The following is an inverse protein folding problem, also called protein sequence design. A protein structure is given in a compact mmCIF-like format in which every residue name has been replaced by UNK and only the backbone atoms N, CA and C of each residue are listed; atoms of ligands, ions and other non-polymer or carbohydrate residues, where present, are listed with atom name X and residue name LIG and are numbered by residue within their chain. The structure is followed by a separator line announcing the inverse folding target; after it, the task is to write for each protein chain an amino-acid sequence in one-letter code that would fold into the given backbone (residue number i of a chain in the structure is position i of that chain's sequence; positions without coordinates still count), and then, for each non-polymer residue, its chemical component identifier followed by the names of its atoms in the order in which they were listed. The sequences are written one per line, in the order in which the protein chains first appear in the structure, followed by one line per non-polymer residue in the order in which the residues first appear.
data_IF_290571554831
#
_entry.id   IF_290571554831
#
_cell.length_a   1.000
_cell.length_b   1.000
_cell.length_c   1.000
_cell.angle_alpha   90.00
_cell.angle_beta   90.00
_cell.angle_gamma   90.00
#
_symmetry.space_group_name_H-M   'P 1'
#
loop_
_entity.id
_entity.type
_entity.pdbx_description
1 polymer ?
#
# COMPACT_ATOMS: atom_id res chain seq x y z
N UNK A 1 14.21 16.06 19.47
CA UNK A 1 14.07 15.33 18.90
C UNK A 1 12.34 15.24 17.71
N UNK A 2 12.26 16.08 17.32
CA UNK A 2 10.53 15.95 16.76
C UNK A 2 10.00 14.59 17.24
N UNK A 3 10.65 13.44 16.88
CA UNK A 3 10.27 12.23 17.10
C UNK A 3 9.76 11.87 18.10
N UNK A 4 10.11 12.03 19.57
CA UNK A 4 9.58 11.60 20.72
C UNK A 4 8.38 12.42 21.14
N UNK A 5 7.51 12.32 20.70
CA UNK A 5 6.40 12.76 21.10
C UNK A 5 5.08 12.21 20.09
N UNK A 6 5.33 11.12 19.25
CA UNK A 6 4.33 10.49 18.37
C UNK A 6 4.24 9.29 18.82
N UNK A 7 2.97 9.02 18.74
CA UNK A 7 2.68 7.31 19.32
C UNK A 7 3.16 6.36 18.23
N UNK A 8 3.28 5.64 18.83
CA UNK A 8 4.02 4.41 18.73
C UNK A 8 3.77 4.25 17.36
N UNK A 9 2.04 3.85 16.85
CA UNK A 9 1.83 4.06 15.74
C UNK A 9 2.89 4.87 14.60
N UNK A 10 2.83 6.04 15.07
CA UNK A 10 3.44 6.72 13.84
C UNK A 10 4.90 6.15 13.46
N UNK A 11 6.13 5.66 13.83
CA UNK A 11 6.67 5.20 14.15
C UNK A 11 6.62 3.60 12.65
N UNK A 12 5.31 3.11 12.86
CA UNK A 12 5.29 2.19 11.64
C UNK A 12 4.43 3.14 10.24
N UNK A 13 4.34 3.88 9.96
CA UNK A 13 3.90 4.70 8.95
C UNK A 13 4.68 5.11 7.78
N UNK A 14 5.43 4.61 7.53
CA UNK A 14 6.64 4.87 6.67
C UNK A 14 6.19 5.19 5.59
N UNK A 15 4.97 4.40 4.70
CA UNK A 15 4.14 4.91 3.52
C UNK A 15 4.09 6.37 3.46
N UNK A 16 4.18 7.48 4.42
CA UNK A 16 3.04 8.76 4.67
C UNK A 16 4.42 9.13 3.91
N UNK A 17 5.80 8.68 3.16
CA UNK A 17 7.07 9.36 1.90
C UNK A 17 6.30 9.25 0.60
N UNK A 18 5.44 8.23 0.75
CA UNK A 18 4.50 8.46 -1.01
C UNK A 18 3.79 9.40 -0.82
N UNK A 19 2.92 9.70 0.17
CA UNK A 19 1.91 10.59 0.23
C UNK A 19 1.79 11.92 -0.03
N UNK A 20 3.50 12.40 0.52
CA UNK A 20 3.38 13.78 0.08
C UNK A 20 4.58 13.73 -1.31
N UNK A 21 4.98 12.99 -1.75
CA UNK A 21 5.14 12.67 -3.52
C UNK A 21 4.16 12.46 -4.54
N UNK A 22 3.00 12.02 -3.72
CA UNK A 22 1.86 11.90 -4.33
C UNK A 22 1.40 12.96 -5.21
N UNK A 23 2.01 14.34 -4.08
CA UNK A 23 1.17 15.84 -4.62
C UNK A 23 1.69 16.32 -5.45
N UNK A 24 2.90 16.02 -5.85
CA UNK A 24 4.36 16.58 -6.41
C UNK A 24 3.68 15.97 -8.00
N UNK A 25 3.20 14.71 -8.11
CA UNK A 25 2.27 14.14 -9.49
C UNK A 25 1.10 14.72 -9.58
N UNK A 26 0.54 14.62 -9.07
CA UNK A 26 -0.85 15.68 -8.81
C UNK A 26 -0.65 17.31 -9.32
N UNK A 27 0.23 17.70 -8.87
CA UNK A 27 0.96 19.09 -9.31
C UNK A 27 0.83 19.12 -10.99
N UNK A 28 1.58 17.91 -11.48
CA UNK A 28 2.05 17.93 -12.07
C UNK A 28 0.94 17.61 -13.33
N UNK A 29 -0.33 16.59 -12.99
CA UNK A 29 -1.02 16.18 -13.47
C UNK A 29 -1.99 16.88 -14.14
N UNK A 30 -2.46 18.08 -13.32
CA UNK A 30 -3.05 19.55 -13.47
C UNK A 30 -2.31 21.08 -13.97
N UNK A 31 -0.94 21.14 -13.86
CA UNK A 31 -0.48 22.33 -14.31
C UNK A 31 0.23 21.72 -16.05
N UNK A 32 0.58 20.39 -16.57
CA UNK A 32 1.07 19.86 -17.19
C UNK A 32 2.89 20.61 -17.60
N UNK A 33 3.44 21.30 -15.94
CA UNK A 33 4.92 21.88 -16.43
C UNK A 33 5.99 20.83 -16.32
N UNK A 34 6.69 20.75 -17.05
CA UNK A 34 7.46 19.96 -17.29
C UNK A 34 8.94 20.38 -16.71
N UNK A 35 8.75 21.67 -16.68
CA UNK A 35 10.00 21.99 -15.82
C UNK A 35 9.81 21.57 -13.99
N UNK A 36 8.99 21.88 -13.95
CA UNK A 36 8.56 21.40 -12.55
C UNK A 36 8.29 20.31 -12.25
N UNK A 37 8.04 19.15 -12.98
CA UNK A 37 7.82 17.37 -12.91
C UNK A 37 9.30 17.33 -12.87
N UNK A 38 10.39 17.45 -13.74
CA UNK A 38 11.86 17.59 -13.72
C UNK A 38 12.33 18.10 -12.65
N UNK A 39 12.24 19.15 -11.94
CA UNK A 39 12.63 19.57 -10.86
C UNK A 39 11.82 18.58 -9.65
N UNK A 40 11.06 17.92 -9.49
CA UNK A 40 10.12 16.96 -8.56
C UNK A 40 10.85 15.69 -8.69
N UNK A 41 11.36 15.35 -9.80
CA UNK A 41 11.51 13.85 -10.17
C UNK A 41 12.34 13.39 -9.48
N UNK A 42 13.38 13.91 -8.48
CA UNK A 42 14.62 13.60 -7.97
C UNK A 42 14.22 13.09 -6.62
N UNK A 43 12.81 13.90 -5.89
CA UNK A 43 12.51 13.40 -4.95
C UNK A 43 11.62 12.35 -5.27
N UNK A 44 10.73 12.25 -5.92
CA UNK A 44 9.98 10.97 -6.49
C UNK A 44 11.05 9.99 -6.68
N UNK A 45 12.02 9.93 -6.98
CA UNK A 45 13.39 8.95 -7.48
C UNK A 45 13.36 8.19 -6.50
N UNK A 46 13.82 9.21 -5.34
CA UNK A 46 14.62 8.95 -4.01
C UNK A 46 13.86 8.29 -3.34
N UNK A 47 12.67 8.77 -3.18
CA UNK A 47 11.06 7.85 -2.51
C UNK A 47 11.43 6.39 -2.97
N UNK A 48 11.12 6.29 -4.63
CA UNK A 48 11.00 4.76 -4.78
C UNK A 48 12.42 4.13 -4.20
N UNK A 49 13.80 4.62 -4.68
CA UNK A 49 14.87 4.11 -3.92
C UNK A 49 14.68 3.59 -2.59
N UNK A 50 14.18 4.28 -1.78
CA UNK A 50 14.12 3.84 -0.65
C UNK A 50 12.80 2.70 -0.35
N UNK A 51 11.82 2.78 -1.05
CA UNK A 51 11.02 1.10 -1.39
C UNK A 51 12.00 0.19 -1.95
N UNK A 52 12.82 0.12 -2.62
CA UNK A 52 13.37 -0.21 -3.48
C UNK A 52 14.72 -1.65 -2.71
N UNK A 53 14.95 -0.66 -1.53
CA UNK A 53 15.55 -1.28 -0.40
C UNK A 53 14.97 -1.64 0.85
N UNK A 54 12.94 -1.24 1.02
CA UNK A 54 12.61 -1.52 2.07
C UNK A 54 11.64 -2.90 1.48
N UNK A 55 10.98 -3.04 0.44
CA UNK A 55 10.22 -4.29 -0.13
C UNK A 55 11.09 -5.43 0.11
N UNK A 56 10.18 -6.68 0.60
CA UNK A 56 10.83 -7.91 0.95
C UNK A 56 10.16 -8.55 0.00
N UNK A 57 10.47 -10.21 -0.78
CA UNK A 57 9.49 -10.71 -0.85
C UNK A 57 8.41 -11.45 0.00
N UNK A 58 7.56 -12.02 -0.25
CA UNK A 58 6.07 -11.97 0.24
C UNK A 58 6.43 -13.27 0.93
N UNK A 59 6.16 -13.08 2.25
CA UNK A 59 6.43 -14.72 3.10
C UNK A 59 5.54 -15.35 3.82
N UNK A 60 4.78 -14.86 3.00
CA UNK A 60 3.31 -15.89 3.55
C UNK A 60 2.76 -15.50 5.02
N UNK A 61 1.64 -16.27 5.67
CA UNK A 61 1.75 -15.81 7.22
C UNK A 61 0.36 -16.98 7.53
N UNK A 62 1.03 -16.99 9.30
CA UNK A 62 0.40 -18.22 9.52
C UNK A 62 0.14 -17.85 10.98
N UNK A 63 -1.36 -17.69 11.18
CA UNK A 63 -1.33 -16.94 12.33
C UNK A 63 -1.10 -17.77 14.07
N UNK A 64 -0.80 -19.28 13.54
CA UNK A 64 -0.51 -20.13 14.72
C UNK A 64 0.57 -19.72 15.19
N UNK A 65 1.67 -18.95 14.34
CA UNK A 65 2.68 -18.65 15.15
C UNK A 65 3.21 -17.15 15.31
N UNK A 66 2.09 -16.37 15.43
CA UNK A 66 2.06 -15.37 15.72
C UNK A 66 2.60 -14.70 17.03
N UNK A 67 3.11 -14.48 17.49
CA UNK A 67 3.86 -13.77 18.73
C UNK A 67 3.37 -13.03 19.50
N UNK A 68 2.34 -11.96 18.92
CA UNK A 68 1.32 -11.66 19.61
C UNK A 68 0.31 -11.74 19.46
N UNK A 69 -0.70 -12.89 19.73
CA UNK A 69 -1.53 -12.92 19.36
C UNK A 69 -3.23 -12.52 20.03
N UNK A 70 -2.48 -11.52 21.20
CA UNK A 70 -3.55 -10.44 22.04
C UNK A 70 -3.70 -9.64 21.23
N UNK A 71 -2.96 -9.10 19.85
CA UNK A 71 -3.43 -8.08 18.98
C UNK A 71 -4.10 -8.58 17.86
N UNK A 72 -4.26 -9.97 17.27
CA UNK A 72 -5.14 -10.30 16.47
C UNK A 72 -5.78 -11.40 17.41
N UNK A 73 -7.43 -11.16 17.56
CA UNK A 73 -7.85 -12.05 18.21
C UNK A 73 -8.38 -13.20 17.73
N UNK A 74 -7.41 -13.77 16.83
CA UNK A 74 -8.22 -15.21 15.82
C UNK A 74 -8.37 -16.14 16.30
N UNK A 75 -9.75 -16.31 16.55
CA UNK A 75 -10.40 -17.96 17.40
C UNK A 75 -9.64 -18.74 16.14
N UNK A 76 -9.70 -18.57 14.59
CA UNK A 76 -9.50 -19.46 13.56
C UNK A 76 -8.22 -19.57 13.27
N UNK A 77 -7.56 -20.53 13.36
CA UNK A 77 -6.18 -20.93 12.52
C UNK A 77 -6.65 -20.29 10.72
N UNK A 78 -5.69 -19.64 10.05
CA UNK A 78 -5.38 -19.98 9.29
C UNK A 78 -3.93 -19.46 8.34
N UNK A 79 -3.60 -19.72 6.75
CA UNK A 79 -1.93 -20.07 6.87
C UNK A 79 -2.27 -19.64 5.07
N UNK A 80 -1.79 -18.17 5.03
CA UNK A 80 -1.09 -18.01 3.73
C UNK A 80 -0.04 -18.50 3.17
N UNK A 81 0.45 -19.26 1.93
CA UNK A 81 1.78 -19.33 1.19
C UNK A 81 2.33 -18.40 0.86
N UNK A 82 3.40 -17.85 0.36
CA UNK A 82 4.24 -17.06 -0.44
C UNK A 82 3.40 -16.94 -1.27
N UNK A 83 3.36 -16.00 -1.88
CA UNK A 83 2.76 -15.62 -3.23
C UNK A 83 3.41 -15.52 -4.69
N UNK A 84 4.91 -14.80 -4.10
CA UNK A 84 6.36 -14.09 -4.92
C UNK A 84 6.05 -12.89 -5.16
N UNK A 85 5.07 -11.59 -4.46
CA UNK A 85 5.35 -10.61 -4.82
C UNK A 85 5.81 -10.01 -3.85
N UNK A 86 6.15 -8.58 -4.70
CA UNK A 86 6.58 -7.66 -2.81
C UNK A 86 6.10 -6.98 -2.35
N UNK A 87 6.42 -6.93 -0.91
CA UNK A 87 5.61 -6.64 -0.24
C UNK A 87 6.32 -5.04 1.04
N UNK A 88 5.72 -4.51 1.16
CA UNK A 88 5.99 -3.97 2.30
C UNK A 88 5.69 -4.32 4.12
N UNK A 89 7.00 -4.59 4.71
CA UNK A 89 6.87 -5.38 5.83
C UNK A 89 6.48 -4.55 7.18
N UNK A 90 5.37 -5.08 7.99
CA UNK A 90 5.06 -4.43 9.02
C UNK A 90 4.36 -2.97 9.15
N UNK A 91 3.67 -2.47 7.76
CA UNK A 91 3.21 -1.33 7.53
C UNK A 91 1.68 -1.47 8.58
N UNK A 92 1.35 -0.14 9.28
CA UNK A 92 0.17 -0.09 9.82
C UNK A 92 -0.76 0.60 8.86
N UNK A 93 -2.14 0.00 8.86
CA UNK A 93 -2.89 0.58 8.38
C UNK A 93 -3.57 1.89 8.83
N UNK A 94 -3.61 3.07 8.49
CA UNK A 94 -3.97 4.08 9.35
C UNK A 94 -5.31 4.42 9.67
N UNK A 95 -5.98 4.73 10.24
CA UNK A 95 -5.64 4.39 11.93
C UNK A 95 -6.79 2.91 11.97
N UNK A 96 -5.92 1.67 11.52
CA UNK A 96 -7.03 0.56 11.96
C UNK A 96 -6.10 -0.29 13.04
N UNK A 97 -6.68 -0.39 14.12
CA UNK A 97 -6.45 -1.20 15.00
C UNK A 97 -5.36 -0.94 15.92
N UNK A 98 -5.17 -0.29 17.01
CA UNK A 98 -4.19 -0.25 17.89
C UNK A 98 -2.87 -1.02 17.79
N UNK A 99 -1.93 -0.15 16.91
CA UNK A 99 -0.63 -0.65 16.46
C UNK A 99 -0.73 -1.50 15.35
N UNK A 100 -1.62 -2.59 15.28
CA UNK A 100 -1.22 -3.62 14.41
C UNK A 100 -0.91 -3.26 13.36
N UNK A 101 0.24 -3.85 13.07
CA UNK A 101 0.99 -4.08 11.63
C UNK A 101 0.85 -5.19 11.06
N UNK A 102 1.39 -5.55 9.90
CA UNK A 102 1.01 -6.71 8.72
C UNK A 102 1.60 -6.73 7.69
N UNK A 103 2.06 -7.08 6.74
CA UNK A 103 3.15 -7.46 5.61
C UNK A 103 2.02 -6.99 4.44
N UNK A 104 2.09 -6.07 3.53
CA UNK A 104 1.52 -5.70 2.07
C UNK A 104 -0.04 -5.42 2.64
N UNK A 105 -0.27 -4.99 3.82
CA UNK A 105 -1.60 -3.77 4.29
C UNK A 105 -2.03 -3.03 2.29
N UNK A 106 -2.93 -2.94 2.26
CA UNK A 106 -3.89 -2.79 1.07
C UNK A 106 -3.25 -1.20 1.22
N UNK A 107 -3.71 -0.40 1.60
CA UNK A 107 -2.87 1.13 1.69
C UNK A 107 -1.72 1.74 1.45
N UNK A 108 -0.63 0.44 2.25
CA UNK A 108 0.56 0.88 1.47
C UNK A 108 0.92 0.93 0.22
N UNK A 109 0.58 -0.80 0.10
CA UNK A 109 0.77 -1.31 -1.42
C UNK A 109 0.54 -0.62 -2.52
N UNK A 110 -0.84 0.04 -2.53
CA UNK A 110 -1.63 0.80 -3.66
C UNK A 110 -0.92 1.87 -3.91
N UNK A 111 -0.29 2.78 -2.64
CA UNK A 111 0.39 4.00 -2.71
C UNK A 111 1.88 3.86 -2.99
N UNK A 112 2.59 2.32 -3.13
CA UNK A 112 3.77 2.29 -3.74
C UNK A 112 3.57 1.89 -5.16
N UNK A 113 2.77 1.12 -5.02
CA UNK A 113 2.42 0.87 -6.91
C UNK A 113 2.13 1.64 -7.76
N UNK A 114 1.32 2.95 -7.02
CA UNK A 114 1.26 4.25 -7.70
C UNK A 114 2.18 5.18 -7.63
N UNK A 115 3.24 4.81 -7.01
CA UNK A 115 4.37 5.48 -7.03
C UNK A 115 5.30 5.42 -8.06
N UNK A 116 5.24 3.46 -8.30
CA UNK A 116 6.33 3.33 -9.39
C UNK A 116 5.47 3.41 -10.62
N UNK A 117 4.63 3.47 -10.72
CA UNK A 117 4.01 3.91 -11.98
C UNK A 117 4.18 5.30 -12.79
N UNK A 118 3.40 5.87 -11.67
CA UNK A 118 3.82 7.48 -12.03
C UNK A 118 5.23 7.85 -12.78
N UNK A 119 6.38 7.31 -11.51
CA UNK A 119 7.61 7.62 -11.93
C UNK A 119 8.11 7.21 -13.33
N UNK A 120 7.43 5.56 -13.79
CA UNK A 120 7.45 5.06 -15.46
C UNK A 120 6.78 6.05 -16.10
N UNK A 121 5.48 6.94 -15.30
CA UNK A 121 5.10 7.84 -16.46
C UNK A 121 5.72 8.96 -16.93
N UNK A 122 6.57 9.60 -15.57
CA UNK A 122 7.31 10.53 -15.89
C UNK A 122 8.59 10.70 -16.28
N UNK A 123 9.37 9.45 -16.56
CA UNK A 123 10.46 8.75 -17.48
C UNK A 123 9.95 9.03 -18.96
N UNK A 124 8.85 8.63 -19.18
CA UNK A 124 8.45 8.64 -20.41
C UNK A 124 8.12 10.06 -21.40
N UNK A 125 7.80 10.80 -19.80
CA UNK A 125 7.47 12.19 -20.47
C UNK A 125 8.80 13.01 -20.46
N UNK A 126 10.06 12.88 -19.87
CA UNK A 126 11.05 13.42 -19.09
C UNK A 126 11.95 12.92 -20.66
N UNK A 127 12.34 11.89 -20.59
CA UNK A 127 13.38 11.04 -20.37
C UNK A 127 14.11 10.61 -19.98
N UNK A 128 14.94 9.09 -20.21
CA UNK A 128 15.60 8.42 -18.83
C UNK A 128 16.95 9.48 -19.22
N UNK A 129 17.26 9.55 -19.90
CA UNK A 129 18.67 10.22 -20.09
C UNK A 129 18.59 11.91 -19.11
N UNK A 130 17.68 12.81 -19.28
CA UNK A 130 17.07 13.95 -19.28
C UNK A 130 17.32 13.88 -17.78
N UNK A 131 17.00 12.46 -16.80
CA UNK A 131 16.81 12.48 -15.32
C UNK A 131 17.75 12.02 -15.08
N UNK A 132 19.09 11.57 -15.65
CA UNK A 132 20.18 10.77 -15.36
C UNK A 132 19.61 9.18 -14.81
N UNK A 133 18.76 8.64 -15.66
CA UNK A 133 18.91 7.53 -14.86
C UNK A 133 19.74 6.47 -16.02
N UNK A 134 20.22 5.33 -15.97
CA UNK A 134 20.55 4.54 -16.72
C UNK A 134 19.62 3.23 -16.31
N UNK A 135 19.61 2.33 -18.07
CA UNK A 135 19.10 1.16 -18.47
C UNK A 135 19.19 0.20 -16.89
N UNK A 136 19.78 -0.11 -16.84
CA UNK A 136 19.49 -0.72 -15.03
C UNK A 136 18.40 0.00 -14.18
N UNK A 137 18.55 0.98 -13.94
CA UNK A 137 17.75 1.53 -13.42
C UNK A 137 16.60 1.40 -13.85
N UNK A 138 15.98 1.55 -14.78
CA UNK A 138 14.28 1.29 -16.05
C UNK A 138 13.88 0.38 -15.29
N UNK A 139 15.32 -0.85 -16.06
CA UNK A 139 14.79 -2.23 -15.68
C UNK A 139 14.38 -2.61 -14.28
N UNK A 140 15.55 -1.81 -13.24
CA UNK A 140 14.93 -2.63 -11.94
C UNK A 140 13.58 -2.10 -11.56
N UNK A 141 12.82 -0.83 -12.14
CA UNK A 141 12.17 -0.20 -12.10
C UNK A 141 11.10 -1.10 -12.43
N UNK A 142 11.10 -1.53 -13.90
CA UNK A 142 10.20 -2.43 -14.20
C UNK A 142 10.07 -3.74 -13.81
N UNK A 143 10.80 -4.16 -12.99
CA UNK A 143 11.00 -5.31 -11.97
C UNK A 143 10.07 -5.26 -10.96
N UNK A 144 10.25 -4.39 -10.34
CA UNK A 144 9.41 -3.94 -9.07
C UNK A 144 7.95 -2.99 -9.65
N UNK A 145 7.65 -2.79 -10.50
CA UNK A 145 6.40 -2.55 -10.74
C UNK A 145 5.34 -4.06 -10.93
N UNK A 146 6.19 -4.95 -11.65
CA UNK A 146 5.49 -5.94 -12.14
C UNK A 146 5.45 -7.06 -11.10
N UNK A 147 6.33 -6.88 -9.75
CA UNK A 147 6.67 -7.89 -8.63
C UNK A 147 5.29 -7.23 -7.54
N UNK A 148 5.74 -5.83 -7.52
CA UNK A 148 4.51 -5.64 -6.55
C UNK A 148 3.38 -5.48 -6.01
N UNK A 149 2.91 -6.34 -4.60
CA UNK A 149 1.85 -6.23 -4.57
C UNK A 149 0.73 -5.15 -4.72
N UNK A 150 -0.09 -5.10 -5.72
CA UNK A 150 -1.12 -4.06 -5.55
C UNK A 150 -2.30 -3.56 -4.81
N UNK A 151 -2.10 -4.23 -3.51
CA UNK A 151 -3.37 -4.20 -2.26
C UNK A 151 -4.80 -4.24 -2.27
N UNK A 152 -5.06 -4.61 -3.53
CA UNK A 152 -6.18 -5.21 -4.02
C UNK A 152 -6.69 -6.36 -3.95
N UNK A 153 -6.64 -7.47 -2.63
CA UNK A 153 -7.22 -8.32 -2.19
C UNK A 153 -8.93 -8.28 -2.27
N UNK A 154 -9.12 -9.11 -2.14
CA UNK A 154 -10.68 -9.57 -2.10
C UNK A 154 -11.34 -10.43 -1.49
N UNK A 155 -12.35 -10.56 -0.56
CA UNK A 155 -13.01 -11.59 -0.56
C UNK A 155 -14.71 -11.48 -0.30
N UNK A 156 -15.19 -13.05 -0.24
CA UNK A 156 -16.95 -12.98 -0.54
C UNK A 156 -16.78 -12.56 1.33
N UNK A 157 -18.33 -11.39 1.11
CA UNK A 157 -18.62 -11.30 2.58
C UNK A 157 -19.54 -12.97 3.24
N UNK A 158 -18.77 -12.59 4.16
CA UNK A 158 -19.86 -14.34 4.76
C UNK A 158 -21.19 -14.03 5.21
N UNK A 159 -21.37 -13.09 5.52
CA UNK A 159 -22.62 -12.85 6.40
C UNK A 159 -22.96 -12.35 7.95
N UNK A 160 -21.50 -12.58 8.23
CA UNK A 160 -21.04 -12.48 9.91
C UNK A 160 -22.29 -11.67 10.43
N UNK A 161 -22.61 -10.40 9.92
CA UNK A 161 -23.47 -9.51 10.38
C UNK A 161 -24.57 -9.32 10.42
N UNK A 162 -25.38 -10.50 9.45
CA UNK A 162 -26.52 -10.96 8.42
C UNK A 162 -26.62 -10.51 7.27
N UNK A 163 -27.42 -11.23 6.02
CA UNK A 163 -27.29 -11.87 5.33
C UNK A 163 -27.22 -10.04 4.35
N UNK A 164 -27.81 -9.53 4.83
CA UNK A 164 -27.15 -7.52 4.03
C UNK A 164 -26.83 -6.70 5.29
N UNK A 165 -25.64 -6.26 5.58
CA UNK A 165 -25.00 -5.14 6.01
C UNK A 165 -24.82 -3.87 5.27
N UNK A 166 -25.26 -2.68 5.70
CA UNK A 166 -25.12 -1.21 5.34
C UNK A 166 -24.78 -1.67 3.84
N UNK A 167 -25.98 -2.18 2.68
CA UNK A 167 -26.21 -2.47 1.66
C UNK A 167 -25.75 -3.80 0.95
N UNK A 168 -24.77 -4.48 1.80
CA UNK A 168 -23.95 -5.45 0.97
C UNK A 168 -24.40 -6.84 1.61
N UNK A 169 -24.46 -7.33 0.71
CA UNK A 169 -24.53 -8.71 0.49
C UNK A 169 -23.84 -10.04 0.68
N UNK A 170 -24.33 -11.08 1.90
CA UNK A 170 -23.65 -12.18 1.87
C UNK A 170 -23.07 -12.56 0.15
N UNK A 171 -22.02 -12.82 0.72
CA UNK A 171 -21.07 -13.32 -1.32
C UNK A 171 -20.61 -12.09 -1.97
N UNK A 172 -21.08 -10.76 -1.57
CA UNK A 172 -20.86 -9.74 -2.56
C UNK A 172 -18.57 -9.41 -1.93
N UNK A 173 -18.47 -9.50 -2.42
CA UNK A 173 -16.73 -9.02 -2.70
C UNK A 173 -16.75 -7.75 -1.81
N UNK A 174 -15.89 -7.74 -1.32
CA UNK A 174 -15.17 -6.68 -0.86
C UNK A 174 -13.69 -6.42 -0.89
N UNK A 175 -13.05 -5.66 -1.09
CA UNK A 175 -11.78 -5.11 -0.93
C UNK A 175 -11.51 -5.20 0.54
N UNK A 176 -10.10 -5.88 1.19
CA UNK A 176 -9.40 -6.05 1.98
C UNK A 176 -8.18 -4.79 2.23
N UNK A 177 -8.74 -4.53 3.68
CA UNK A 177 -7.64 -3.70 4.59
C UNK A 177 -6.26 -4.08 4.42
N UNK A 178 -6.11 -5.46 4.84
CA UNK A 178 -5.37 -6.11 5.26
C UNK A 178 -4.92 -7.42 3.73
N UNK A 179 -3.58 -8.13 3.62
CA UNK A 179 -3.16 -8.85 2.39
C UNK A 179 -3.82 -10.09 3.01
N UNK A 180 -3.67 -10.47 4.65
CA UNK A 180 -3.86 -11.50 5.28
C UNK A 180 -4.90 -11.90 6.37
N UNK A 181 -4.99 -11.33 6.98
CA UNK A 181 -6.01 -10.45 8.05
C UNK A 181 -7.25 -10.61 6.95
N UNK A 182 -8.41 -11.84 7.23
CA UNK A 182 -9.88 -11.29 6.63
C UNK A 182 -10.63 -10.41 7.51
N UNK A 183 -11.44 -9.79 6.04
CA UNK A 183 -12.57 -8.74 6.71
C UNK A 183 -13.37 -8.99 7.94
N UNK A 184 -13.81 -10.47 8.11
CA UNK A 184 -15.09 -10.55 9.27
C UNK A 184 -14.47 -10.80 10.62
N UNK A 185 -12.93 -11.08 10.61
CA UNK A 185 -12.39 -10.69 11.74
C UNK A 185 -11.26 -9.62 12.24
N UNK A 186 -11.33 -8.91 11.11
CA UNK A 186 -11.07 -7.51 11.42
C UNK A 186 -11.31 -6.97 12.50
N UNK A 187 -10.51 -6.34 13.45
CA UNK A 187 -11.30 -5.51 14.62
C UNK A 187 -12.25 -4.20 14.37
N UNK A 188 -11.82 -4.02 13.22
CA UNK A 188 -11.94 -2.60 13.14
C UNK A 188 -12.69 -2.12 11.55
N UNK A 189 -14.28 -2.93 11.82
CA UNK A 189 -15.25 -3.33 10.55
C UNK A 189 -16.26 -2.21 10.69
N UNK A 190 -16.37 -1.08 11.77
CA UNK A 190 -16.73 0.09 11.74
C UNK A 190 -15.86 1.44 11.74
N UNK A 191 -14.61 1.23 11.58
CA UNK A 191 -14.03 1.92 11.39
C UNK A 191 -14.57 3.67 10.15
N UNK A 192 -14.09 4.79 10.90
CA UNK A 192 -14.45 6.20 9.94
C UNK A 192 -13.39 5.96 8.97
N UNK A 193 -12.11 5.42 8.79
CA UNK A 193 -10.92 5.45 7.80
C UNK A 193 -11.39 4.45 6.72
N UNK A 194 -11.19 4.52 5.39
CA UNK A 194 -11.39 3.83 4.68
C UNK A 194 -9.75 3.61 4.08
N UNK A 195 -8.99 3.38 4.38
CA UNK A 195 -7.60 3.10 3.66
C UNK A 195 -7.27 2.35 3.00
N UNK A 196 -7.99 1.16 2.85
CA UNK A 196 -7.80 0.66 1.61
C UNK A 196 -8.29 0.52 0.20
N UNK A 197 -8.99 1.63 0.12
CA UNK A 197 -10.08 2.63 -0.86
C UNK A 197 -8.72 3.70 -1.60
N UNK A 198 -7.48 3.71 -1.71
CA UNK A 198 -6.31 4.62 -1.78
C UNK A 198 -6.02 4.81 -3.43
N UNK A 199 -6.44 2.99 -4.16
CA UNK A 199 -6.95 2.78 -5.38
C UNK A 199 -7.91 3.69 -5.70
N UNK A 200 -9.03 4.21 -5.23
CA UNK A 200 -9.73 4.78 -6.04
C UNK A 200 -9.81 6.21 -6.08
N UNK A 201 -9.48 6.68 -5.00
CA UNK A 201 -8.69 8.29 -4.30
C UNK A 201 -8.15 8.58 -3.09
N UNK A 202 -6.68 9.37 -3.46
CA UNK A 202 -6.54 10.14 -4.11
C UNK A 202 -5.51 9.29 -5.79
N UNK A 203 -5.36 8.10 -5.67
CA UNK A 203 -4.19 7.46 -5.94
C UNK A 203 -4.56 7.53 -7.56
N UNK A 204 -5.82 6.44 -7.92
CA UNK A 204 -6.21 6.53 -8.97
C UNK A 204 -6.02 5.26 -9.61
N UNK A 205 -5.35 4.45 -9.12
CA UNK A 205 -5.05 3.22 -10.15
C UNK A 205 -5.96 2.81 -10.49
N UNK A 206 -7.05 2.70 -9.77
CA UNK A 206 -8.31 2.01 -10.70
C UNK A 206 -9.38 3.34 -11.42
N UNK A 207 -9.63 3.02 -12.67
CA UNK A 207 -10.23 4.09 -13.07
C UNK A 207 -11.96 3.88 -13.62
N UNK A 208 -12.80 4.28 -13.71
CA UNK A 208 -13.87 3.55 -13.94
C UNK A 208 -14.23 3.03 -14.89
#
# INVERSE_FOLDING_TARGET
SLYNSMSTWGDNYLVANVWYTSHLWTHWRYTQDKEFLKQAFPVMWSCAEFWFHRLIEDRGFDNTKDEQPNVRNYHTPYTFAPDGTFVAPNEFSAEQHDNQTEDGTAHAQQMIYYLFTNIKEAIDILGASEVGLTAADIEKLDLYIAKTDQGLHTEPYTGVWGETYNGVKQGDLLLREWKYTPFDISHDRGHRHMSHTMALFPMDPITP
#
